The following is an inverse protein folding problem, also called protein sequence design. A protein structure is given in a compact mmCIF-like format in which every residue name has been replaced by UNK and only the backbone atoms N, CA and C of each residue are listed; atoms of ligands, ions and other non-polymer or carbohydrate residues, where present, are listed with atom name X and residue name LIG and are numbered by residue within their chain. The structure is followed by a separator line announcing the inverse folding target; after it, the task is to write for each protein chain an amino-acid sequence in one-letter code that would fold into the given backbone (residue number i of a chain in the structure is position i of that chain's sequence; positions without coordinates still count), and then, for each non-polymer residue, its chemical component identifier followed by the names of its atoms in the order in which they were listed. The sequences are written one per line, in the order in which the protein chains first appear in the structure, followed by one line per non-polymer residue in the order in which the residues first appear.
data_IF_119457113793
#
_entry.id   IF_119457113793
#
_cell.length_a   1.000
_cell.length_b   1.000
_cell.length_c   1.000
_cell.angle_alpha   90.00
_cell.angle_beta   90.00
_cell.angle_gamma   90.00
#
_symmetry.space_group_name_H-M   'P 1'
#
loop_
_entity.id
_entity.type
_entity.pdbx_description
1 polymer ?
#
# COMPACT_ATOMS: atom_id res chain seq x y z
N UNK A 1 10.14 8.52 -6.26
CA UNK A 1 8.32 9.07 -6.94
C UNK A 1 7.63 10.31 -7.12
N UNK A 2 7.78 10.85 -8.31
CA UNK A 2 7.28 12.36 -8.36
C UNK A 2 5.47 11.78 -7.89
N UNK A 3 4.87 11.10 -7.48
CA UNK A 3 3.29 10.93 -7.94
C UNK A 3 3.21 10.87 -5.78
N UNK A 4 4.47 9.76 -4.95
CA UNK A 4 4.60 10.48 -3.60
C UNK A 4 4.84 11.67 -3.26
N UNK A 5 5.83 12.17 -3.93
CA UNK A 5 6.05 13.76 -3.69
C UNK A 5 4.71 14.71 -4.05
N UNK A 6 4.15 14.44 -4.79
CA UNK A 6 2.87 14.81 -5.74
C UNK A 6 1.59 14.25 -4.44
N UNK A 7 1.28 13.68 -4.03
CA UNK A 7 0.12 13.47 -2.75
C UNK A 7 0.81 13.62 -1.73
N UNK A 8 2.18 13.49 -1.10
CA UNK A 8 2.72 14.34 -0.05
C UNK A 8 2.29 16.29 -0.39
N UNK A 9 2.49 16.56 -1.41
CA UNK A 9 2.91 18.06 -1.23
C UNK A 9 0.81 18.41 -1.19
N UNK A 10 0.09 17.39 -1.96
CA UNK A 10 -0.98 17.70 -2.00
C UNK A 10 -2.07 17.85 -0.53
N UNK A 11 -1.42 16.72 0.11
CA UNK A 11 -2.18 16.11 1.60
C UNK A 11 -1.48 16.35 2.88
N UNK A 12 -0.59 16.98 2.76
CA UNK A 12 0.48 17.55 3.93
C UNK A 12 -0.13 18.10 5.30
N UNK A 13 -1.19 18.61 4.73
CA UNK A 13 -1.78 19.82 5.93
C UNK A 13 -2.94 18.26 6.85
N UNK A 14 -3.31 17.46 6.14
CA UNK A 14 -4.33 16.19 6.31
C UNK A 14 -2.96 14.96 7.01
N UNK A 15 -2.35 15.04 6.57
CA UNK A 15 -1.20 13.55 6.76
C UNK A 15 -1.11 14.19 8.32
N UNK A 16 -1.06 15.28 8.83
CA UNK A 16 -0.78 15.54 10.70
C UNK A 16 0.28 15.03 10.50
N UNK A 17 0.94 14.28 11.95
CA UNK A 17 1.77 14.09 12.87
C UNK A 17 1.56 12.80 12.87
N UNK A 18 0.11 11.81 12.69
CA UNK A 18 0.71 10.67 12.67
C UNK A 18 0.34 9.18 11.59
N UNK A 19 1.00 8.91 11.28
CA UNK A 19 1.57 7.61 10.11
C UNK A 19 -0.12 6.73 10.21
N UNK A 20 -1.28 6.85 10.86
CA UNK A 20 -2.50 6.38 10.28
C UNK A 20 -2.98 7.17 9.50
N UNK A 21 -2.81 8.02 9.47
CA UNK A 21 -3.56 9.68 8.59
C UNK A 21 -3.16 8.90 7.13
N UNK A 22 -1.90 8.80 6.72
CA UNK A 22 -1.21 8.85 5.58
C UNK A 22 -1.74 7.34 5.40
N UNK A 23 -2.58 5.95 5.47
CA UNK A 23 -3.06 4.97 5.08
C UNK A 23 -4.14 5.40 4.59
N UNK A 24 -5.02 6.24 5.32
CA UNK A 24 -5.90 6.97 4.93
C UNK A 24 -6.55 7.54 3.80
N UNK A 25 -5.47 8.62 3.96
CA UNK A 25 -5.28 9.71 2.66
C UNK A 25 -5.14 8.73 1.06
N UNK A 26 -4.43 7.82 1.43
CA UNK A 26 -3.64 7.05 0.47
C UNK A 26 -4.96 5.92 -0.25
N UNK A 27 -5.68 5.35 0.93
CA UNK A 27 -6.97 4.48 0.48
C UNK A 27 -8.09 5.48 0.11
N UNK A 28 -8.60 6.69 0.36
CA UNK A 28 -9.00 7.41 -0.18
C UNK A 28 -8.89 8.06 -1.50
N UNK A 29 -8.02 8.03 -1.90
CA UNK A 29 -7.10 8.61 -2.73
C UNK A 29 -7.58 7.40 -4.25
N UNK A 30 -7.32 5.94 -4.01
CA UNK A 30 -6.73 4.63 -4.55
C UNK A 30 -8.80 4.25 -4.59
N UNK A 31 -9.48 4.59 -3.97
CA UNK A 31 -11.10 4.12 -3.61
C UNK A 31 -11.80 4.21 -5.11
N UNK A 32 -11.74 5.47 -5.46
CA UNK A 32 -12.10 5.40 -7.02
C UNK A 32 -11.14 5.80 -8.55
N UNK A 33 -10.39 4.85 -7.91
CA UNK A 33 -9.13 4.61 -9.11
C UNK A 33 -9.83 3.46 -9.76
N UNK A 34 -10.21 3.27 -11.21
CA UNK A 34 -10.30 2.13 -12.09
C UNK A 34 -8.77 1.23 -11.97
N UNK A 35 -9.03 0.41 -12.83
CA UNK A 35 -7.53 -0.39 -12.76
C UNK A 35 -7.00 0.24 -14.13
N UNK A 36 -7.52 1.15 -14.97
CA UNK A 36 -7.24 1.67 -16.11
C UNK A 36 -6.23 2.98 -15.56
N UNK A 37 -6.93 3.49 -14.35
CA UNK A 37 -6.25 4.87 -13.58
C UNK A 37 -4.60 3.95 -13.15
N UNK A 38 -5.18 2.84 -12.02
CA UNK A 38 -3.82 2.26 -11.89
C UNK A 38 -2.78 1.69 -12.87
N UNK A 39 -3.30 1.27 -13.91
CA UNK A 39 -1.92 0.82 -14.46
C UNK A 39 -1.35 2.07 -15.79
N UNK A 40 -2.25 3.34 -15.70
CA UNK A 40 -1.22 4.62 -15.75
C UNK A 40 -0.57 5.16 -15.01
N UNK A 41 -0.97 5.20 -13.91
CA UNK A 41 0.00 5.71 -12.15
C UNK A 41 0.97 4.82 -12.56
N UNK A 42 1.38 3.16 -12.92
CA UNK A 42 2.50 2.18 -12.48
C UNK A 42 3.01 2.64 -13.97
N UNK A 43 2.86 2.94 -14.66
CA UNK A 43 3.42 3.08 -16.48
C UNK A 43 4.05 4.50 -16.21
N UNK A 44 4.05 5.07 -14.97
CA UNK A 44 4.70 6.41 -14.88
C UNK A 44 5.85 6.30 -13.70
N UNK A 45 5.99 5.20 -13.55
CA UNK A 45 7.30 4.31 -12.38
C UNK A 45 8.28 3.95 -13.26
N UNK A 46 9.62 4.51 -12.28
CA UNK A 46 10.76 3.86 -12.41
C UNK A 46 10.62 2.56 -12.54
N UNK A 47 11.71 1.16 -13.53
CA UNK A 47 11.78 0.02 -13.21
C UNK A 47 11.81 -0.73 -12.27
N UNK A 48 12.87 -0.05 -11.63
CA UNK A 48 12.90 -0.41 -9.89
C UNK A 48 11.59 -0.16 -9.23
N UNK A 49 11.19 1.04 -9.39
CA UNK A 49 9.77 1.34 -8.47
C UNK A 49 8.83 0.38 -8.94
N UNK A 50 8.56 -0.44 -9.84
CA UNK A 50 7.48 -1.27 -10.10
C UNK A 50 8.35 -2.78 -9.51
N UNK A 51 9.37 -2.84 -9.64
CA UNK A 51 10.22 -4.40 -8.84
C UNK A 51 9.83 -4.26 -7.86
N UNK A 52 9.88 -3.06 -7.37
CA UNK A 52 9.55 -3.00 -5.64
C UNK A 52 8.06 -3.19 -5.04
N UNK A 53 7.45 -2.69 -6.25
CA UNK A 53 5.78 -2.14 -5.77
C UNK A 53 5.64 -4.11 -5.82
N UNK A 54 5.94 -4.55 -6.97
CA UNK A 54 5.35 -6.01 -7.16
C UNK A 54 6.52 -7.03 -5.69
N UNK A 55 7.29 -6.85 -5.57
CA UNK A 55 7.96 -7.11 -4.75
C UNK A 55 6.97 -6.82 -3.51
N UNK A 56 6.71 -6.04 -2.68
CA UNK A 56 5.87 -5.93 -1.78
C UNK A 56 4.45 -6.70 -1.58
N UNK A 57 3.70 -6.53 -2.61
CA UNK A 57 3.04 -7.27 -2.83
C UNK A 57 2.99 -9.08 -2.87
N UNK A 58 3.98 -9.85 -3.54
CA UNK A 58 4.38 -10.72 -3.60
C UNK A 58 4.85 -11.45 -1.93
N UNK A 59 5.59 -10.73 -1.12
CA UNK A 59 5.90 -11.24 0.11
C UNK A 59 4.62 -11.16 0.66
N UNK A 60 3.79 -10.15 0.80
CA UNK A 60 2.22 -10.23 1.93
C UNK A 60 1.63 -11.16 1.13
N UNK A 61 1.34 -11.45 0.10
CA UNK A 61 0.58 -12.36 -0.60
C UNK A 61 1.08 -13.97 0.01
N UNK A 62 2.42 -13.97 -0.36
CA UNK A 62 3.15 -15.06 0.52
C UNK A 62 3.09 -15.49 1.86
N UNK A 63 2.86 -14.23 2.33
CA UNK A 63 2.66 -14.12 4.24
C UNK A 63 1.45 -14.91 4.37
N UNK A 64 0.22 -14.59 3.92
CA UNK A 64 -0.74 -14.47 3.67
C UNK A 64 -1.00 -16.22 3.48
N UNK A 65 -0.51 -16.79 2.20
CA UNK A 65 -1.06 -18.46 2.00
C UNK A 65 -0.23 -18.98 3.09
N UNK A 66 1.07 -18.90 3.95
CA UNK A 66 1.55 -19.47 5.10
C UNK A 66 1.10 -19.46 6.11
N UNK A 67 0.41 -18.63 6.45
CA UNK A 67 -0.73 -18.46 7.22
C UNK A 67 -1.58 -19.18 7.41
N UNK A 68 -2.30 -19.88 6.05
CA UNK A 68 -3.35 -20.36 5.66
C UNK A 68 -2.96 -21.80 5.89
N UNK A 69 -1.79 -22.23 5.58
CA UNK A 69 -0.96 -23.69 5.38
C UNK A 69 -0.43 -23.91 7.25
N UNK A 70 -0.70 -22.81 7.92
CA UNK A 70 -0.64 -23.16 9.20
C UNK A 70 1.33 -22.86 9.91
N UNK A 71 2.20 -22.14 8.56
CA UNK A 71 3.15 -22.19 8.70
C UNK A 71 3.59 -20.94 9.41
N UNK A 72 2.95 -20.09 10.00
CA UNK A 72 3.00 -18.95 10.89
C UNK A 72 2.52 -19.19 11.85
N UNK A 73 3.35 -19.07 12.79
CA UNK A 73 2.40 -18.91 14.54
C UNK A 73 2.01 -17.96 14.49
N UNK A 74 0.95 -17.65 15.57
CA UNK A 74 0.00 -16.77 16.11
C UNK A 74 0.85 -15.37 16.07
N UNK A 75 1.87 -15.12 16.29
CA UNK A 75 2.41 -14.06 16.58
C UNK A 75 3.03 -13.41 15.57
N UNK A 76 3.13 -14.10 14.65
CA UNK A 76 3.74 -13.16 13.07
C UNK A 76 2.76 -12.68 12.65
N UNK A 77 1.51 -12.35 12.78
CA UNK A 77 0.34 -11.82 12.05
C UNK A 77 0.49 -10.32 12.64
N UNK A 78 1.05 -9.31 11.54
CA UNK A 78 0.64 -8.25 11.76
C UNK A 78 -1.11 -8.15 12.10
N UNK A 79 -1.26 -7.12 13.19
CA UNK A 79 -2.90 -6.62 13.49
C UNK A 79 -3.38 -6.02 12.34
N UNK A 80 -3.90 -6.98 11.04
CA UNK A 80 -4.80 -6.15 10.56
C UNK A 80 -5.50 -5.31 10.85
N UNK A 81 -6.16 -4.13 10.19
CA UNK A 81 -7.07 -3.29 10.81
C UNK A 81 -8.17 -3.98 10.98
N UNK A 82 -8.55 -3.67 12.95
CA UNK A 82 -9.86 -4.06 13.42
C UNK A 82 -10.85 -3.05 13.05
N UNK A 83 -11.69 -3.00 11.69
CA UNK A 83 -12.58 -2.19 11.18
C UNK A 83 -13.93 -3.14 12.79
N UNK A 84 -14.21 -2.14 13.63
CA UNK A 84 -15.39 -2.54 14.55
C UNK A 84 -16.49 -1.02 13.58
#
# INVERSE_FOLDING_TARGET
MRFVDDIYSLYREQLGEDEENAISVVLNILEDQSRQDMMTLIGGMEDEEVIQMVGVYLVEMLKMKMAQEGQLGEDDTVPGPRYH
#
